data_IF_467683185759
#
_entry.id   IF_467683185759
#
_cell.length_a   1.000
_cell.length_b   1.000
_cell.length_c   1.000
_cell.angle_alpha   90.00
_cell.angle_beta   90.00
_cell.angle_gamma   90.00
#
_symmetry.space_group_name_H-M   'P 1'
#
loop_
_entity.id
_entity.type
_entity.pdbx_description
1 polymer ?
#
# COMPACT_ATOMS: atom_id res chain seq x y z
N UNK A 1 6.67 -4.43 -28.13
CA UNK A 1 7.46 -4.18 -27.17
C UNK A 1 7.46 -5.76 -26.23
N UNK A 2 8.32 -5.86 -25.46
CA UNK A 2 9.14 -7.07 -24.83
C UNK A 2 8.05 -6.93 -23.44
N UNK A 3 7.47 -7.44 -22.36
CA UNK A 3 7.13 -7.45 -21.26
C UNK A 3 8.54 -6.15 -20.41
N UNK A 4 9.36 -6.98 -20.45
CA UNK A 4 10.64 -6.96 -19.48
C UNK A 4 11.12 -5.30 -20.11
N UNK A 5 11.04 -4.78 -21.30
CA UNK A 5 10.71 -3.61 -21.91
C UNK A 5 9.65 -2.76 -21.19
N UNK A 6 8.90 -2.87 -21.18
CA UNK A 6 7.68 -2.19 -20.64
C UNK A 6 7.89 -2.11 -18.61
N UNK A 7 8.94 -2.78 -18.22
CA UNK A 7 9.24 -3.23 -16.79
C UNK A 7 10.43 -1.88 -16.07
N UNK A 8 11.37 -1.64 -17.79
CA UNK A 8 12.27 -0.75 -17.35
C UNK A 8 11.59 0.93 -17.67
N UNK A 9 10.39 0.89 -18.26
CA UNK A 9 10.12 2.13 -18.49
C UNK A 9 8.91 2.60 -17.52
N UNK A 10 9.01 3.98 -16.68
CA UNK A 10 7.62 4.63 -15.80
C UNK A 10 6.42 4.49 -16.86
N UNK A 11 5.47 4.20 -15.64
CA UNK A 11 4.43 3.60 -15.88
C UNK A 11 3.38 4.82 -17.12
N UNK A 12 3.47 6.26 -16.59
CA UNK A 12 2.97 7.48 -17.41
C UNK A 12 4.15 7.42 -19.17
N UNK A 13 5.31 6.72 -18.96
CA UNK A 13 5.84 6.45 -20.49
C UNK A 13 5.37 5.02 -21.32
N UNK A 14 4.39 4.67 -20.53
CA UNK A 14 3.89 3.29 -21.47
C UNK A 14 3.12 3.79 -22.71
N UNK A 15 3.34 3.05 -23.68
CA UNK A 15 2.38 2.89 -24.95
C UNK A 15 0.54 2.76 -24.94
N UNK A 16 0.34 3.34 -25.40
CA UNK A 16 -1.38 3.35 -25.70
C UNK A 16 -1.69 2.00 -25.73
N UNK A 17 -1.18 1.20 -25.92
CA UNK A 17 -1.74 -0.40 -25.93
C UNK A 17 -1.21 -1.56 -24.65
N UNK A 18 -0.67 -1.01 -23.96
CA UNK A 18 0.15 -1.30 -22.67
C UNK A 18 -0.84 -2.45 -21.90
N UNK A 19 -1.71 -2.24 -21.80
CA UNK A 19 -3.08 -2.64 -21.47
C UNK A 19 -3.45 -3.80 -22.21
N UNK A 20 -3.39 -3.69 -23.71
CA UNK A 20 -3.72 -4.86 -24.57
C UNK A 20 -2.54 -6.03 -24.36
N UNK A 21 -0.81 -5.55 -24.59
CA UNK A 21 0.22 -6.39 -24.34
C UNK A 21 -0.23 -7.47 -22.41
N UNK A 22 -0.12 -6.43 -21.84
CA UNK A 22 0.01 -7.05 -20.25
C UNK A 22 -1.56 -8.20 -20.57
N UNK A 23 -2.70 -7.71 -20.89
CA UNK A 23 -4.04 -8.79 -21.20
C UNK A 23 -3.44 -9.94 -21.81
N UNK A 24 -2.78 -9.96 -23.06
CA UNK A 24 -2.54 -10.63 -24.12
C UNK A 24 -1.75 -11.94 -23.52
N UNK A 25 -0.79 -11.30 -22.61
CA UNK A 25 0.40 -12.55 -21.65
C UNK A 25 -0.46 -12.85 -20.15
N UNK A 26 -1.44 -11.83 -19.61
CA UNK A 26 -1.73 -12.84 -18.75
C UNK A 26 -2.68 -13.91 -19.11
N UNK A 27 -3.45 -13.73 -20.03
CA UNK A 27 -4.57 -15.15 -20.96
C UNK A 27 -3.71 -16.71 -21.58
N UNK A 28 -2.21 -16.10 -21.90
CA UNK A 28 -1.65 -17.19 -22.51
C UNK A 28 -1.10 -17.96 -21.16
N UNK A 29 -1.69 -19.01 -21.17
CA UNK A 29 -1.59 -20.43 -19.79
C UNK A 29 -0.25 -21.16 -20.38
N UNK A 30 -0.02 -20.46 -21.82
CA UNK A 30 1.29 -21.41 -22.01
C UNK A 30 2.76 -20.20 -21.66
N UNK A 31 2.62 -19.48 -21.74
CA UNK A 31 3.20 -18.43 -21.42
C UNK A 31 4.12 -18.64 -20.53
N UNK A 32 5.94 -17.96 -20.48
CA UNK A 32 6.62 -18.04 -19.15
C UNK A 32 5.52 -17.94 -17.74
N UNK A 33 5.88 -18.69 -16.38
CA UNK A 33 4.91 -18.09 -15.61
C UNK A 33 5.74 -16.60 -14.90
N UNK A 34 7.14 -16.67 -14.87
CA UNK A 34 7.47 -15.72 -14.90
C UNK A 34 6.86 -14.13 -15.25
N UNK A 35 7.12 -14.61 -17.11
CA UNK A 35 6.33 -13.55 -18.12
C UNK A 35 5.11 -12.95 -17.37
N UNK A 36 4.34 -14.16 -17.13
CA UNK A 36 2.76 -13.76 -16.23
C UNK A 36 2.66 -13.10 -15.74
N UNK A 37 3.61 -13.65 -14.33
CA UNK A 37 4.10 -12.95 -12.82
C UNK A 37 4.52 -11.46 -13.14
N UNK A 38 5.18 -11.21 -14.11
CA UNK A 38 6.01 -9.37 -14.17
C UNK A 38 4.30 -8.82 -14.97
N UNK A 39 3.64 -9.40 -15.29
CA UNK A 39 2.15 -9.13 -16.65
C UNK A 39 1.33 -8.61 -15.32
N UNK A 40 0.67 -9.34 -14.22
CA UNK A 40 0.05 -9.53 -13.06
C UNK A 40 0.73 -8.41 -12.09
N UNK A 41 2.13 -7.80 -11.54
CA UNK A 41 2.24 -6.82 -11.42
C UNK A 41 2.29 -5.69 -11.68
N UNK A 42 2.74 -5.72 -13.32
CA UNK A 42 2.58 -4.36 -14.00
C UNK A 42 1.06 -4.17 -13.89
N UNK A 43 0.26 -5.10 -14.30
CA UNK A 43 -1.36 -4.47 -14.71
C UNK A 43 -2.28 -4.34 -13.11
N UNK A 44 -1.61 -4.19 -12.40
CA UNK A 44 -2.18 -3.25 -10.88
C UNK A 44 -2.04 -1.94 -11.12
N UNK A 45 -0.90 -1.05 -12.22
CA UNK A 45 -1.03 0.27 -12.24
C UNK A 45 -2.06 1.03 -12.20
N UNK A 46 -2.34 2.34 -12.11
CA UNK A 46 -3.41 2.95 -12.70
C UNK A 46 -3.50 3.43 -14.05
N UNK A 47 -2.32 3.32 -14.83
CA UNK A 47 -2.34 3.85 -16.35
C UNK A 47 -3.01 3.37 -17.05
N UNK A 48 -3.52 1.53 -16.40
CA UNK A 48 -3.47 0.38 -17.44
C UNK A 48 -4.58 -0.17 -16.92
N UNK A 49 -4.66 -0.54 -15.42
CA UNK A 49 -5.90 -0.59 -15.07
C UNK A 49 -7.58 -0.64 -14.98
N UNK A 50 -8.14 -1.62 -15.62
CA UNK A 50 -9.51 -1.08 -15.86
C UNK A 50 -10.19 -2.74 -15.71
N UNK A 51 -11.37 -2.73 -15.86
CA UNK A 51 -12.58 -3.88 -15.53
C UNK A 51 -12.35 -5.20 -16.58
N UNK A 52 -11.93 -4.88 -17.53
CA UNK A 52 -10.84 -6.03 -18.24
C UNK A 52 -9.64 -6.76 -17.58
N UNK A 53 -8.59 -6.25 -17.50
CA UNK A 53 -7.58 -6.58 -16.53
C UNK A 53 -8.15 -6.74 -15.55
N UNK A 54 -9.09 -6.04 -14.47
CA UNK A 54 -9.38 -6.50 -12.92
C UNK A 54 -9.78 -7.97 -13.22
N UNK A 55 -10.59 -8.36 -14.23
CA UNK A 55 -11.47 -9.46 -13.92
C UNK A 55 -10.77 -10.49 -14.43
N UNK A 56 -9.54 -10.50 -15.70
CA UNK A 56 -8.61 -11.34 -15.93
C UNK A 56 -7.86 -11.70 -14.81
N UNK A 57 -7.62 -10.80 -13.77
CA UNK A 57 -6.29 -10.98 -12.55
C UNK A 57 -7.45 -11.49 -11.93
N UNK A 58 -8.29 -11.14 -11.38
CA UNK A 58 -9.57 -12.55 -10.51
C UNK A 58 -9.65 -13.80 -10.95
N UNK A 59 -9.46 -13.39 -12.25
CA UNK A 59 -9.88 -15.28 -12.57
C UNK A 59 -8.66 -15.97 -12.89
N UNK A 60 -7.34 -14.93 -12.69
CA UNK A 60 -6.25 -16.13 -12.53
C UNK A 60 -6.21 -16.31 -10.67
N UNK A 61 -6.67 -15.63 -9.95
CA UNK A 61 -6.64 -16.20 -8.73
C UNK A 61 -7.52 -17.05 -8.16
N UNK A 62 -9.12 -17.03 -8.82
CA UNK A 62 -9.65 -17.92 -8.44
C UNK A 62 -10.12 -19.65 -9.12
N UNK A 63 -8.50 -19.62 -10.40
CA UNK A 63 -8.08 -20.78 -10.61
C UNK A 63 -6.99 -21.34 -10.00
N UNK A 64 -7.71 -22.31 -9.35
CA UNK A 64 -6.73 -23.64 -8.32
C UNK A 64 -5.79 -24.40 -9.05
N UNK A 65 -5.83 -24.34 -10.78
CA UNK A 65 -4.80 -24.78 -11.72
C UNK A 65 -3.62 -23.59 -12.15
N UNK A 66 -3.98 -22.42 -11.70
CA UNK A 66 -2.72 -21.59 -11.79
C UNK A 66 -1.81 -21.91 -10.81
N UNK A 67 -0.56 -21.33 -11.25
CA UNK A 67 0.93 -21.38 -10.02
C UNK A 67 0.15 -20.55 -9.21
N UNK A 68 0.84 -20.78 -7.90
CA UNK A 68 0.28 -19.96 -6.09
C UNK A 68 0.83 -18.62 -6.44
N UNK A 69 2.49 -18.63 -7.38
CA UNK A 69 2.84 -17.05 -7.23
C UNK A 69 2.12 -16.29 -8.08
N UNK A 70 2.13 -17.04 -9.58
CA UNK A 70 0.74 -15.58 -9.68
C UNK A 70 -0.44 -15.49 -8.91
N UNK A 71 -1.08 -16.51 -8.73
CA UNK A 71 -2.66 -16.00 -8.32
C UNK A 71 -2.03 -15.40 -6.91
N UNK A 72 -0.67 -15.07 -6.09
CA UNK A 72 -0.45 -14.46 -5.36
C UNK A 72 0.11 -12.72 -5.58
N UNK A 73 0.61 -12.90 -6.73
CA UNK A 73 0.97 -11.47 -7.78
C UNK A 73 -0.75 -10.90 -8.18
N UNK A 74 -1.39 -11.75 -9.27
CA UNK A 74 -2.79 -11.16 -9.34
C UNK A 74 -3.32 -10.33 -8.22
N UNK A 75 -3.58 -11.21 -6.88
CA UNK A 75 -4.37 -10.50 -6.06
C UNK A 75 -4.00 -9.81 -5.39
N UNK A 76 -2.76 -9.01 -5.58
CA UNK A 76 -2.15 -8.08 -4.59
C UNK A 76 -1.92 -6.95 -5.44
N UNK A 77 -1.97 -6.93 -6.99
CA UNK A 77 -2.14 -6.10 -7.86
C UNK A 77 -3.66 -5.69 -7.61
N UNK A 78 -4.72 -6.36 -7.16
CA UNK A 78 -6.17 -5.76 -7.29
C UNK A 78 -6.27 -4.81 -6.33
N UNK A 79 -5.17 -4.76 -4.80
CA UNK A 79 -5.28 -3.85 -3.71
C UNK A 79 -5.45 -2.67 -4.33
N UNK A 80 -4.52 -2.05 -4.51
CA UNK A 80 -4.72 -0.18 -5.12
C UNK A 80 -6.10 0.06 -5.63
N UNK A 81 -6.80 -0.79 -6.81
CA UNK A 81 -7.80 -0.36 -6.94
C UNK A 81 -9.11 -0.36 -6.37
N UNK A 82 -8.75 -1.55 -5.02
CA UNK A 82 -9.70 -1.57 -4.26
C UNK A 82 -9.89 -0.27 -3.43
N UNK A 83 -8.75 0.10 -2.93
CA UNK A 83 -8.52 1.25 -1.92
C UNK A 83 -8.91 2.59 -2.74
N UNK A 84 -8.41 2.71 -3.74
CA UNK A 84 -8.92 3.83 -4.80
C UNK A 84 -10.24 4.01 -4.51
N UNK A 85 -11.08 2.33 -4.83
CA UNK A 85 -12.66 2.57 -5.43
C UNK A 85 -13.26 3.12 -4.08
N UNK A 86 -12.51 2.85 -2.89
CA UNK A 86 -13.30 2.49 -1.32
C UNK A 86 -13.27 4.10 -1.06
N UNK A 87 -12.26 5.16 -1.60
CA UNK A 87 -11.92 6.10 -1.06
C UNK A 87 -12.63 7.12 -1.99
N UNK A 88 -12.72 6.63 -2.96
CA UNK A 88 -13.54 7.72 -3.93
C UNK A 88 -15.17 7.58 -3.69
N UNK A 89 -15.87 9.06 -3.52
CA UNK A 89 -16.99 9.34 -3.09
C UNK A 89 -18.37 8.53 -4.74
N UNK A 90 -17.53 8.06 -5.64
CA UNK A 90 -18.00 7.57 -6.70
C UNK A 90 -18.60 8.91 -7.86
N UNK A 91 -18.58 10.21 -7.40
CA UNK A 91 -18.70 11.84 -7.74
C UNK A 91 -18.37 11.52 -10.06
N UNK A 92 -17.17 11.04 -9.72
CA UNK A 92 -17.04 10.93 -11.45
C UNK A 92 -16.70 9.75 -11.40
N UNK A 93 -17.72 8.87 -12.18
CA UNK A 93 -17.18 7.55 -12.87
C UNK A 93 -15.75 7.18 -13.69
N UNK A 94 -15.36 8.76 -14.45
CA UNK A 94 -14.53 8.02 -15.51
C UNK A 94 -13.08 8.46 -14.55
N UNK A 95 -13.18 8.72 -13.44
CA UNK A 95 -12.17 8.71 -12.63
C UNK A 95 -11.34 7.85 -11.87
N UNK A 96 -12.12 6.53 -11.68
CA UNK A 96 -12.33 4.95 -11.61
C UNK A 96 -11.27 4.07 -11.74
N UNK A 97 -10.38 3.63 -11.14
CA UNK A 97 -9.88 2.66 -11.89
C UNK A 97 -10.70 1.22 -12.30
N UNK A 98 -11.81 1.27 -11.79
CA UNK A 98 -12.89 0.22 -12.25
C UNK A 98 -13.82 0.23 -11.74
N UNK A 99 -14.92 -0.18 -12.17
CA UNK A 99 -16.52 0.43 -12.07
C UNK A 99 -16.72 -0.43 -10.98
N UNK A 100 -17.79 0.24 -10.23
CA UNK A 100 -18.24 -0.06 -9.02
C UNK A 100 -19.21 -1.68 -9.04
N UNK A 101 -19.92 -1.97 -10.29
CA UNK A 101 -20.22 -3.70 -10.30
C UNK A 101 -19.01 -4.95 -10.09
N UNK A 102 -17.62 -4.20 -10.71
CA UNK A 102 -16.07 -4.49 -10.45
C UNK A 102 -15.64 -5.22 -9.41
N UNK A 103 -16.29 -3.15 -8.72
CA UNK A 103 -15.05 -3.42 -7.06
C UNK A 103 -15.93 -4.81 -6.43
N UNK A 104 -17.62 -4.57 -6.15
CA UNK A 104 -18.24 -5.56 -6.04
C UNK A 104 -17.90 -6.86 -6.03
N UNK A 105 -17.73 -7.26 -7.28
CA UNK A 105 -17.42 -8.43 -7.77
C UNK A 105 -16.16 -9.24 -6.97
N UNK A 106 -15.25 -8.38 -6.76
CA UNK A 106 -13.80 -8.48 -6.43
C UNK A 106 -14.08 -9.21 -5.11
N UNK A 107 -14.49 -7.95 -4.19
CA UNK A 107 -14.69 -7.99 -3.07
C UNK A 107 -15.46 -9.34 -2.18
N UNK A 108 -16.36 -9.85 -3.01
CA UNK A 108 -17.07 -10.82 -2.75
C UNK A 108 -16.29 -11.99 -3.07
N UNK A 109 -15.90 -12.14 -3.96
CA UNK A 109 -15.10 -13.34 -4.47
C UNK A 109 -13.71 -13.42 -3.94
N UNK A 110 -13.06 -12.35 -3.44
CA UNK A 110 -12.26 -12.54 -2.59
C UNK A 110 -12.52 -13.06 -0.82
N UNK A 111 -13.58 -12.41 -0.68
CA UNK A 111 -14.34 -13.25 1.04
C UNK A 111 -14.22 -14.83 0.70
N UNK A 112 -15.00 -14.77 -0.14
CA UNK A 112 -15.78 -16.27 -0.22
C UNK A 112 -14.10 -17.52 -0.14
N UNK A 113 -12.63 -16.76 -1.20
CA UNK A 113 -11.87 -17.47 -1.64
C UNK A 113 -11.19 -17.58 -0.07
N UNK A 114 -10.98 -16.27 0.96
CA UNK A 114 -10.28 -16.15 2.16
C UNK A 114 -10.76 -17.39 3.20
N UNK A 115 -12.16 -17.72 2.98
CA UNK A 115 -13.26 -18.35 3.94
C UNK A 115 -12.72 -19.94 3.14
N UNK A 116 -12.04 -19.98 2.05
CA UNK A 116 -12.04 -21.46 1.42
C UNK A 116 -11.27 -22.70 1.94
N UNK A 117 -11.70 -23.64 2.39
CA UNK A 117 -10.68 -24.67 3.58
C UNK A 117 -9.68 -25.39 2.61
N UNK A 118 -9.17 -25.33 1.40
CA UNK A 118 -8.07 -25.41 0.48
C UNK A 118 -7.61 -24.37 0.05
N UNK A 119 -7.01 -23.21 0.18
CA UNK A 119 -6.85 -22.66 -0.18
C UNK A 119 -5.21 -22.27 0.00
N UNK A 120 -4.57 -22.58 -0.56
CA UNK A 120 -2.87 -22.34 -0.21
C UNK A 120 -2.63 -21.23 0.39
N UNK A 121 -1.55 -21.28 1.40
CA UNK A 121 -1.76 -20.23 2.91
C UNK A 121 -1.09 -18.98 2.38
N UNK A 122 -0.06 -18.66 0.99
CA UNK A 122 0.63 -17.89 0.45
C UNK A 122 -0.66 -17.02 -0.36
N UNK A 123 -1.45 -17.71 -1.29
CA UNK A 123 -2.59 -17.25 -1.50
C UNK A 123 -3.70 -17.04 -0.81
N UNK A 124 -4.18 -17.42 0.38
CA UNK A 124 -5.03 -16.67 1.26
C UNK A 124 -4.53 -15.32 2.37
N UNK A 125 -3.32 -15.65 2.31
CA UNK A 125 -2.42 -14.22 2.70
C UNK A 125 -2.50 -13.42 2.48
N UNK A 126 -2.46 -13.14 0.81
CA UNK A 126 -2.51 -12.07 0.02
C UNK A 126 -3.86 -11.70 -0.54
N UNK A 127 -5.02 -12.81 -0.24
CA UNK A 127 -6.43 -12.01 -0.33
C UNK A 127 -6.75 -11.38 0.79
N UNK A 128 -6.44 -11.65 2.27
CA UNK A 128 -6.46 -10.69 3.33
C UNK A 128 -5.56 -9.57 2.99
N UNK A 129 -4.14 -9.23 2.59
CA UNK A 129 -3.61 -8.49 2.00
C UNK A 129 -4.18 -7.30 0.98
N UNK A 130 -4.84 -7.87 0.24
CA UNK A 130 -5.54 -6.98 -0.59
C UNK A 130 -6.73 -6.96 -0.64
N UNK A 131 -7.74 -7.68 0.15
CA UNK A 131 -9.04 -7.09 0.30
C UNK A 131 -8.96 -6.16 1.44
N UNK A 132 -8.22 -5.91 2.48
CA UNK A 132 -8.07 -5.14 3.34
C UNK A 132 -7.94 -3.42 2.97
N UNK A 133 -7.09 -3.70 1.44
CA UNK A 133 -7.70 -2.13 1.15
C UNK A 133 -8.75 -1.84 0.98
N UNK A 134 -10.07 -2.04 1.16
CA UNK A 134 -11.59 -1.79 0.75
C UNK A 134 -12.24 -2.65 2.18
N UNK A 135 -11.48 -2.20 3.72
CA UNK A 135 -11.97 -2.74 4.65
C UNK A 135 -13.79 -3.47 4.60
N UNK A 136 -14.07 -4.62 4.84
CA UNK A 136 -15.12 -5.15 5.53
C UNK A 136 -15.67 -5.74 6.63
N UNK A 137 -16.58 -5.81 7.16
CA UNK A 137 -17.19 -6.03 8.34
C UNK A 137 -16.54 -7.71 9.23
N UNK A 138 -15.76 -8.51 7.92
CA UNK A 138 -15.07 -9.65 8.49
C UNK A 138 -13.89 -9.30 8.80
N UNK A 139 -12.63 -7.83 8.28
CA UNK A 139 -11.36 -7.80 8.25
C UNK A 139 -10.86 -7.99 9.19
N UNK A 140 -12.15 -7.05 10.30
CA UNK A 140 -11.35 -7.26 11.84
C UNK A 140 -11.38 -8.58 12.66
N UNK A 141 -12.23 -9.43 12.55
CA UNK A 141 -11.90 -10.94 13.52
C UNK A 141 -10.46 -11.40 12.07
N UNK A 142 -10.84 -11.62 11.10
CA UNK A 142 -9.65 -11.96 10.31
C UNK A 142 -7.71 -11.69 10.36
N UNK A 143 -8.14 -10.36 10.72
CA UNK A 143 -6.80 -9.74 10.91
C UNK A 143 -6.34 -9.86 12.42
N UNK A 144 -7.29 -10.08 13.51
CA UNK A 144 -6.93 -10.26 14.89
C UNK A 144 -6.65 -11.93 15.03
N UNK A 145 -7.15 -12.94 13.97
CA UNK A 145 -6.69 -14.18 13.71
C UNK A 145 -5.99 -14.08 13.65
N UNK A 146 -4.90 -13.84 12.53
CA UNK A 146 -4.02 -14.05 11.80
C UNK A 146 -2.88 -13.20 13.03
N UNK A 147 -3.05 -12.01 13.93
CA UNK A 147 -2.22 -11.48 14.44
C UNK A 147 -1.59 -12.50 15.62
N UNK A 148 -2.85 -13.24 15.97
CA UNK A 148 -2.72 -14.00 17.18
C UNK A 148 -2.10 -15.53 16.61
N UNK A 149 -1.14 -15.39 15.09
CA UNK A 149 -0.71 -17.07 15.04
C UNK A 149 0.66 -16.66 15.31
N UNK A 150 1.09 -18.13 15.89
CA UNK A 150 2.32 -18.01 15.83
C UNK A 150 3.35 -18.43 14.22
N UNK A 151 2.94 -18.22 13.56
CA UNK A 151 3.30 -18.22 12.13
C UNK A 151 3.80 -16.46 11.61
N UNK A 152 5.11 -16.40 12.16
CA UNK A 152 5.66 -15.13 11.74
C UNK A 152 4.54 -14.53 10.06
N UNK A 153 4.32 -15.60 9.31
CA UNK A 153 4.06 -15.06 7.93
C UNK A 153 2.88 -14.29 8.70
N UNK A 154 2.01 -14.91 8.95
CA UNK A 154 0.18 -14.61 9.03
C UNK A 154 0.16 -13.34 10.06
N UNK A 155 1.36 -13.25 10.97
CA UNK A 155 1.49 -11.85 11.86
C UNK A 155 1.84 -10.97 10.94
N UNK A 156 2.75 -11.23 10.10
CA UNK A 156 3.16 -10.29 8.93
C UNK A 156 2.09 -9.64 8.04
N UNK A 157 1.19 -10.16 7.67
CA UNK A 157 -0.12 -10.20 6.86
C UNK A 157 -0.79 -9.09 7.80
N UNK A 158 -1.39 -10.08 8.95
CA UNK A 158 -1.96 -9.18 9.75
C UNK A 158 -1.60 -7.37 10.49
N UNK A 159 0.07 -7.54 10.54
CA UNK A 159 0.25 -6.19 11.09
C UNK A 159 0.06 -5.03 9.48
N UNK A 160 0.61 -5.74 8.10
CA UNK A 160 0.02 -4.22 6.59
C UNK A 160 -0.84 -4.58 6.75
N UNK A 161 -2.34 -5.77 6.92
CA UNK A 161 -3.42 -5.29 7.35
C UNK A 161 -3.94 -3.86 8.44
N UNK A 162 -3.32 -4.20 9.39
CA UNK A 162 -3.55 -2.92 10.23
C UNK A 162 -3.52 -1.31 9.96
N UNK A 163 -2.53 -1.23 8.39
CA UNK A 163 -3.06 0.20 8.06
C UNK A 163 -4.10 0.67 7.43
N UNK A 164 -4.64 -0.30 6.88
CA UNK A 164 -5.89 -0.42 6.41
C UNK A 164 -7.58 -0.51 7.50
N UNK A 165 -6.92 -1.53 8.90
CA UNK A 165 -8.08 -2.20 9.23
C UNK A 165 -7.74 -1.13 10.46
N UNK A 166 -8.96 -0.37 10.96
CA UNK A 166 -8.24 -0.05 12.25
C UNK A 166 -9.29 -0.40 13.45
N UNK A 167 -8.55 -0.11 14.86
CA UNK A 167 -8.67 -0.34 16.04
C UNK A 167 -7.73 -1.80 16.69
N UNK A 168 -6.45 -1.55 16.04
CA UNK A 168 -5.41 -2.01 16.52
C UNK A 168 -4.23 -1.44 16.97
N UNK A 169 -4.02 -0.60 17.63
CA UNK A 169 -3.17 0.33 18.22
C UNK A 169 -2.34 -0.34 19.20
N UNK A 170 -2.77 -1.17 20.02
CA UNK A 170 -1.83 -2.41 20.90
C UNK A 170 -0.99 -2.51 20.17
N UNK A 171 -1.60 -3.22 19.18
CA UNK A 171 -0.98 -4.15 18.46
C UNK A 171 -0.23 -3.97 17.41
N UNK A 172 -0.07 -2.96 17.24
CA UNK A 172 1.07 -2.10 16.72
C UNK A 172 2.03 -1.44 17.08
N UNK A 173 1.54 -0.99 17.75
CA UNK A 173 2.48 -0.45 18.96
C UNK A 173 3.44 -1.88 19.86
N UNK A 174 3.33 -3.46 20.21
CA UNK A 174 3.53 -4.22 20.31
C UNK A 174 4.69 -4.78 18.92
N UNK A 175 4.07 -4.56 17.42
CA UNK A 175 4.67 -5.12 16.49
C UNK A 175 6.03 -4.14 16.44
N UNK A 176 6.38 -2.80 16.85
CA UNK A 176 7.38 -1.65 16.68
C UNK A 176 8.38 -2.62 17.67
N UNK A 177 8.13 -3.53 17.97
CA UNK A 177 9.38 -3.75 18.83
C UNK A 177 9.57 -5.19 17.89
N UNK A 178 9.41 -5.64 17.17
CA UNK A 178 9.73 -6.57 16.85
C UNK A 178 10.91 -6.86 15.89
N UNK A 179 11.58 -7.90 16.49
CA UNK A 179 12.96 -8.33 15.51
C UNK A 179 12.81 -8.49 14.00
N UNK A 180 11.74 -9.13 13.29
CA UNK A 180 11.57 -9.52 12.59
C UNK A 180 11.00 -8.10 11.43
N UNK A 181 12.46 -7.80 10.52
CA UNK A 181 12.44 -5.94 10.05
C UNK A 181 11.29 -6.17 9.14
N UNK A 182 10.60 -6.78 8.49
CA UNK A 182 9.15 -6.85 7.46
C UNK A 182 7.99 -6.11 8.66
N UNK A 183 7.93 -6.71 9.31
CA UNK A 183 6.65 -6.66 10.70
C UNK A 183 7.48 -5.65 11.03
N UNK A 184 8.53 -5.17 11.46
CA UNK A 184 8.79 -3.38 12.04
C UNK A 184 8.35 -2.57 11.14
N UNK A 185 8.82 -2.65 9.78
CA UNK A 185 8.86 -1.90 8.64
C UNK A 185 6.78 -1.42 8.78
N UNK A 186 6.36 -2.84 8.44
CA UNK A 186 4.91 -2.55 8.12
C UNK A 186 4.12 -2.12 9.58
N UNK A 187 4.73 -2.32 11.01
CA UNK A 187 3.98 -1.63 12.29
C UNK A 187 4.59 0.27 12.19
N UNK A 188 5.66 0.51 11.63
CA UNK A 188 5.88 1.78 11.17
C UNK A 188 5.03 2.42 10.34
N UNK A 189 4.73 1.83 9.19
CA UNK A 189 4.06 2.49 8.23
C UNK A 189 2.02 2.20 8.83
N UNK A 190 1.39 1.35 9.53
CA UNK A 190 0.31 1.36 9.87
C UNK A 190 0.07 2.92 11.28
N UNK A 191 1.17 2.69 12.20
CA UNK A 191 1.16 3.95 13.00
C UNK A 191 1.09 5.27 12.49
N UNK A 192 2.05 5.23 11.51
CA UNK A 192 1.98 6.50 10.52
C UNK A 192 0.69 7.04 9.84
N UNK A 193 -0.24 5.77 9.18
CA UNK A 193 -1.77 5.93 8.68
C UNK A 193 -2.97 6.16 9.98
N UNK A 194 -2.51 6.00 11.14
CA UNK A 194 -3.20 6.18 12.17
C UNK A 194 -2.95 7.08 13.10
N UNK A 195 -1.70 7.74 13.01
CA UNK A 195 -0.95 8.44 13.79
C UNK A 195 -0.81 8.25 15.08
N UNK A 196 -0.49 7.08 15.46
CA UNK A 196 -1.03 6.45 16.73
C UNK A 196 0.31 6.66 17.87
N UNK A 197 -0.11 7.36 18.96
CA UNK A 197 1.44 8.80 19.37
C UNK A 197 1.67 7.97 20.15
N UNK A 198 2.05 6.83 20.45
CA UNK A 198 2.48 5.68 21.23
C UNK A 198 3.43 5.12 20.63
N UNK A 199 3.66 5.46 19.35
CA UNK A 199 4.94 4.74 18.60
C UNK A 199 5.58 5.94 18.57
N UNK A 200 5.78 6.85 18.83
CA UNK A 200 6.88 8.41 18.59
C UNK A 200 8.26 7.87 19.55
N UNK A 201 8.22 7.10 20.44
CA UNK A 201 9.31 6.78 20.94
C UNK A 201 10.23 5.85 20.24
N UNK A 202 9.86 5.00 19.16
CA UNK A 202 9.93 3.66 18.89
C UNK A 202 10.54 4.74 17.00
N UNK A 203 9.74 5.63 16.89
CA UNK A 203 10.04 6.34 15.67
C UNK A 203 11.43 7.14 15.55
N UNK A 204 11.46 7.88 16.30
CA UNK A 204 12.08 8.60 16.96
C UNK A 204 13.64 8.20 17.07
N UNK A 205 13.84 6.80 17.90
CA UNK A 205 14.82 5.72 17.49
C UNK A 205 15.34 5.37 16.29
N UNK A 206 14.32 4.90 15.30
CA UNK A 206 14.46 4.85 13.95
C UNK A 206 15.33 6.04 13.18
N UNK A 207 14.77 7.08 13.61
CA UNK A 207 15.17 8.66 12.91
C UNK A 207 16.68 8.75 13.22
N UNK A 208 17.21 8.63 14.32
CA UNK A 208 17.93 8.58 15.62
C UNK A 208 19.19 7.60 14.93
N UNK A 209 18.89 6.50 14.74
CA UNK A 209 19.85 5.32 14.10
C UNK A 209 20.70 5.42 12.68
N UNK A 210 22.08 5.90 13.17
CA UNK A 210 22.47 5.63 11.52
C UNK A 210 22.69 3.94 10.93
N UNK A 211 22.26 3.07 11.96
CA UNK A 211 21.99 1.42 11.27
C UNK A 211 20.57 1.36 10.78
N UNK A 212 19.66 2.29 10.81
CA UNK A 212 18.48 1.97 10.11
C UNK A 212 18.43 1.82 8.79
N UNK A 213 17.92 0.93 7.95
CA UNK A 213 17.85 0.40 6.50
C UNK A 213 17.39 1.73 6.16
N UNK A 214 17.36 1.97 4.31
CA UNK A 214 16.85 2.94 3.90
C UNK A 214 15.27 2.95 3.39
N UNK A 215 14.59 1.71 3.71
CA UNK A 215 13.06 1.74 3.45
C UNK A 215 12.39 2.07 4.63
N UNK A 216 13.17 1.30 6.07
CA UNK A 216 12.70 1.76 7.03
C UNK A 216 12.61 3.22 7.51
N UNK A 217 14.00 3.69 7.46
CA UNK A 217 14.40 5.09 7.44
C UNK A 217 12.83 6.22 6.94
N UNK A 218 13.10 5.98 5.77
CA UNK A 218 11.96 6.43 4.53
C UNK A 218 10.29 6.33 5.31
N UNK A 219 9.91 5.08 5.35
CA UNK A 219 8.69 4.82 6.44
C UNK A 219 8.67 5.87 7.87
N UNK A 220 10.09 5.45 8.62
CA UNK A 220 9.76 6.71 9.73
C UNK A 220 9.62 8.34 9.39
N UNK A 221 10.38 8.25 8.25
CA UNK A 221 10.00 9.75 8.02
C UNK A 221 8.86 10.21 7.50
N UNK A 222 8.29 9.50 6.77
CA UNK A 222 6.48 9.70 6.54
C UNK A 222 6.04 9.42 7.83
N UNK A 223 6.09 8.75 8.64
CA UNK A 223 5.20 8.47 9.84
C UNK A 223 5.04 9.75 10.71
N UNK A 224 6.02 10.44 11.23
CA UNK A 224 6.37 11.18 11.53
C UNK A 224 5.22 12.34 12.10
N UNK A 225 4.83 13.23 10.44
CA UNK A 225 4.28 14.25 10.70
C UNK A 225 2.71 13.39 11.14
N UNK A 226 2.32 12.55 10.78
CA UNK A 226 1.39 11.76 11.71
C UNK A 226 0.79 11.74 13.38
N UNK A 227 2.06 11.13 13.67
CA UNK A 227 2.23 10.32 14.73
C UNK A 227 2.52 11.44 15.75
N UNK A 228 2.88 12.47 15.53
CA UNK A 228 3.49 13.83 16.29
C UNK A 228 3.97 15.06 15.20
N UNK A 229 2.72 15.99 14.71
CA UNK A 229 2.92 16.75 13.83
C UNK A 229 3.96 17.80 14.75
N UNK A 230 3.64 18.19 16.18
CA UNK A 230 4.31 19.22 16.83
C UNK A 230 6.21 18.92 16.88
N UNK A 231 6.22 17.59 16.63
CA UNK A 231 8.08 17.58 17.10
C UNK A 231 8.49 17.11 15.60
N UNK A 232 7.85 16.80 14.60
CA UNK A 232 7.91 15.83 13.00
C UNK A 232 8.98 16.78 12.93
N UNK A 233 8.81 18.31 11.98
CA UNK A 233 9.51 18.90 11.60
C UNK A 233 10.94 19.11 11.94
N UNK A 234 11.36 18.91 13.93
CA UNK A 234 12.22 18.99 14.35
C UNK A 234 13.08 17.80 13.98
N UNK A 235 12.21 16.56 14.13
CA UNK A 235 13.35 15.45 14.03
C UNK A 235 12.92 15.08 13.00
N UNK A 236 12.93 15.32 11.33
CA UNK A 236 13.37 15.26 10.17
C UNK A 236 13.88 16.17 9.36
N UNK A 237 14.00 17.31 10.03
CA UNK A 237 15.02 18.52 9.13
C UNK A 237 15.96 17.85 9.20
N UNK A 238 17.09 17.04 9.95
CA UNK A 238 18.59 16.87 9.59
C UNK A 238 18.63 16.26 8.27
N UNK A 239 17.54 15.29 7.59
CA UNK A 239 17.21 14.25 6.73
C UNK A 239 17.16 15.00 5.20
N UNK A 240 17.23 16.73 5.12
CA UNK A 240 17.15 17.45 3.98
C UNK A 240 18.02 17.97 3.12
N UNK A 241 19.15 17.94 3.68
CA UNK A 241 20.65 17.93 3.30
C UNK A 241 21.40 16.39 3.13
N UNK A 242 20.68 14.96 3.28
CA UNK A 242 21.11 13.68 2.88
C UNK A 242 21.59 13.77 1.77
N UNK A 243 22.75 12.65 1.31
CA UNK A 243 23.66 12.51 0.00
C UNK A 243 22.54 11.52 -0.63
N UNK A 244 21.46 10.95 0.00
CA UNK A 244 20.55 9.52 -0.94
C UNK A 244 19.13 11.01 -1.16
N UNK A 245 19.09 11.10 -2.44
CA UNK A 245 18.22 12.17 -2.77
C UNK A 245 16.98 11.71 -2.18
N UNK A 246 16.24 10.56 -2.16
CA UNK A 246 15.07 10.05 -1.96
C UNK A 246 14.75 10.46 -0.72
N UNK A 247 15.51 10.02 0.49
CA UNK A 247 15.57 10.62 1.91
C UNK A 247 15.56 12.32 1.74
N UNK A 248 16.34 12.80 1.45
CA UNK A 248 16.17 14.11 1.27
C UNK A 248 15.12 14.62 0.97
N UNK A 249 14.34 14.29 -0.12
CA UNK A 249 13.20 14.08 -0.79
C UNK A 249 11.65 14.20 0.12
N UNK A 250 12.03 13.29 0.84
CA UNK A 250 10.77 12.68 1.76
C UNK A 250 10.94 13.69 3.24
N UNK A 251 11.84 14.56 3.19
CA UNK A 251 12.24 15.23 4.81
C UNK A 251 11.87 16.55 4.27
N UNK A 252 12.44 17.02 2.95
CA UNK A 252 12.33 18.29 2.43
C UNK A 252 10.60 18.55 2.62
N UNK A 253 9.66 17.38 1.88
CA UNK A 253 8.57 17.67 1.22
C UNK A 253 7.76 17.95 2.88
N UNK A 254 8.10 17.38 3.93
CA UNK A 254 7.17 17.17 5.38
C UNK A 254 7.60 18.52 6.02
N UNK A 255 8.80 19.01 5.78
CA UNK A 255 9.46 19.98 6.29
C UNK A 255 8.34 21.65 5.59
N UNK A 256 8.57 21.56 4.32
CA UNK A 256 7.97 22.39 3.65
C UNK A 256 6.23 22.41 3.52
N UNK A 257 5.78 21.46 3.70
CA UNK A 257 4.02 21.23 3.95
C UNK A 257 3.57 21.51 5.70
N UNK A 258 4.42 21.36 6.56
CA UNK A 258 4.38 21.60 7.87
C UNK A 258 4.79 22.97 7.92
N UNK A 259 5.87 23.75 7.31
CA UNK A 259 5.51 25.08 7.67
C UNK A 259 5.05 26.25 7.36
N UNK A 260 4.53 26.91 8.32
CA UNK A 260 3.55 28.41 8.97
C UNK A 260 3.78 29.04 7.54
N UNK A 261 2.83 29.46 6.53
CA UNK A 261 2.78 29.92 5.24
C UNK A 261 2.58 31.46 6.43
N UNK A 262 4.25 32.25 6.33
CA UNK A 262 4.17 33.75 7.01
C UNK A 262 2.51 34.16 6.55
N UNK A 263 2.53 35.23 6.97
CA UNK A 263 0.96 35.70 7.18
C UNK A 263 1.19 36.85 6.34
N UNK A 264 0.41 36.57 5.20
CA UNK A 264 0.47 37.64 3.72
C UNK A 264 -0.97 38.08 4.03
N UNK A 265 -1.11 39.63 4.28
CA UNK A 265 -2.05 40.60 4.92
C UNK A 265 -2.76 40.79 5.74
N UNK A 266 -1.59 41.21 6.77
CA UNK A 266 -2.50 42.20 7.89
C UNK A 266 -1.78 43.50 7.15
N UNK A 267 -2.28 43.81 6.31
CA UNK A 267 -2.48 45.61 5.63
C UNK A 267 -3.72 46.11 7.01
N UNK A 268 -3.17 46.50 7.62
CA UNK A 268 -3.94 47.74 8.39
C UNK A 268 -3.25 48.31 8.72
N UNK A 269 -2.76 49.47 7.76
CA UNK A 269 -2.10 50.56 7.77
C UNK A 269 -2.88 51.83 7.16
N UNK A 270 -3.70 52.53 8.08
CA UNK A 270 -3.92 53.84 7.75
C UNK A 270 -5.06 54.44 6.93
N UNK A 271 -6.33 54.34 7.84
CA UNK A 271 -7.36 55.13 7.08
C UNK A 271 -8.00 56.31 8.53
N UNK A 272 -7.19 56.90 9.46
CA UNK A 272 -7.02 58.09 10.00
C UNK A 272 -6.83 59.31 9.20
N UNK A 273 -7.82 59.71 8.63
CA UNK A 273 -7.98 61.43 8.38
C UNK A 273 -9.18 61.59 7.35
#
# INVERSE_FOLDING_TARGET
>A
MDIEELDEIPPWEWPEEADEILLEILRDAHADVSKRVLAADLAGDCAVLNDEIARQLLLIVLSPDEPNDLRAAAVASLGPALEDSDCSDYDDPEEMSISEPMFHEINKSLEELYRGAFVPEEVQRRVLEASAHAPQEWHREAVSAAYSSTDEKWKLSAVFCMRFVGGFDDQIVEALESDNPDILYEAVVAAGRWGTPASWPRITTLLSSKETEKALLLAAIEAAPYVRPEEAVEAVAGFTDSPDDEIAEAASQIVSALEPFPDEFDNTDGLFN
#
